data_IF_227356496620
#
_entry.id   IF_227356496620
#
_cell.length_a   1.000
_cell.length_b   1.000
_cell.length_c   1.000
_cell.angle_alpha   90.00
_cell.angle_beta   90.00
_cell.angle_gamma   90.00
#
_symmetry.space_group_name_H-M   'P 1'
#
loop_
_entity.id
_entity.type
_entity.pdbx_description
1 polymer ?
#
# COMPACT_ATOMS: atom_id res chain seq x y z
N UNK A 1 0.35 7.68 -21.30
CA UNK A 1 0.00 8.37 -23.00
C UNK A 1 -1.18 9.44 -22.39
N UNK A 2 -1.75 9.52 -21.60
CA UNK A 2 -2.66 10.80 -21.33
C UNK A 2 -1.50 11.99 -20.98
N UNK A 3 -0.93 12.16 -20.30
CA UNK A 3 -0.09 13.40 -20.03
C UNK A 3 0.42 13.66 -21.79
N UNK A 4 1.36 13.06 -22.02
CA UNK A 4 1.63 13.84 -23.64
C UNK A 4 0.92 13.75 -24.75
N UNK A 5 -0.47 13.31 -24.65
CA UNK A 5 -1.67 13.66 -25.25
C UNK A 5 -2.25 14.95 -24.93
N UNK A 6 -2.41 15.63 -23.88
CA UNK A 6 -2.48 17.06 -23.85
C UNK A 6 -1.31 17.98 -23.12
N UNK A 7 -0.18 17.24 -24.12
CA UNK A 7 0.64 18.47 -23.78
C UNK A 7 1.25 18.80 -22.39
N UNK A 8 1.49 17.55 -21.35
CA UNK A 8 1.64 18.10 -19.79
C UNK A 8 2.85 17.12 -19.97
N UNK A 9 3.08 16.54 -20.52
CA UNK A 9 4.45 15.73 -20.42
C UNK A 9 4.98 15.53 -21.93
N UNK A 10 6.46 15.45 -22.22
CA UNK A 10 7.43 15.36 -23.08
C UNK A 10 7.78 13.81 -23.31
N UNK A 11 7.74 12.87 -22.29
CA UNK A 11 8.67 12.03 -22.55
C UNK A 11 8.05 10.84 -21.39
N UNK A 12 7.98 9.49 -21.85
CA UNK A 12 7.30 8.56 -20.65
C UNK A 12 8.85 7.62 -20.87
N UNK A 13 9.16 7.67 -19.51
CA UNK A 13 10.22 6.15 -19.28
C UNK A 13 9.49 4.90 -18.43
N UNK A 14 9.25 4.42 -19.39
CA UNK A 14 8.52 2.56 -19.45
C UNK A 14 9.96 1.71 -18.49
N UNK A 15 9.75 1.36 -17.52
CA UNK A 15 10.83 -0.15 -17.08
C UNK A 15 9.78 -1.29 -17.18
N UNK A 16 10.84 -2.04 -17.25
CA UNK A 16 10.20 -3.33 -17.57
C UNK A 16 9.81 -4.23 -16.26
N UNK A 17 8.73 -4.79 -16.25
CA UNK A 17 7.86 -5.49 -15.17
C UNK A 17 8.90 -6.31 -14.10
N UNK A 18 8.93 -5.87 -13.12
CA UNK A 18 9.91 -6.48 -11.87
C UNK A 18 8.74 -7.50 -11.59
N UNK A 19 9.32 -9.09 -11.52
CA UNK A 19 8.35 -10.06 -10.79
C UNK A 19 8.61 -10.29 -9.60
N UNK A 20 7.61 -10.68 -8.98
CA UNK A 20 7.61 -11.17 -7.28
C UNK A 20 8.53 -11.66 -6.88
N UNK A 21 8.97 -13.08 -7.04
CA UNK A 21 10.53 -13.73 -7.22
C UNK A 21 12.24 -13.00 -7.22
N UNK A 22 11.67 -11.96 -8.25
CA UNK A 22 13.04 -11.12 -8.47
C UNK A 22 13.03 -9.96 -7.11
N UNK A 23 11.74 -9.21 -6.75
CA UNK A 23 11.70 -8.21 -5.56
C UNK A 23 12.30 -9.54 -4.12
N UNK A 24 11.57 -10.43 -4.11
CA UNK A 24 12.41 -11.48 -2.87
C UNK A 24 13.76 -11.59 -3.38
N UNK A 25 14.20 -12.08 -4.31
CA UNK A 25 15.81 -12.20 -4.80
C UNK A 25 16.56 -11.14 -4.44
N UNK A 26 16.51 -10.14 -5.20
CA UNK A 26 16.73 -8.68 -4.70
C UNK A 26 16.88 -8.26 -3.14
N UNK A 27 16.12 -8.33 -2.71
CA UNK A 27 16.01 -8.24 -1.23
C UNK A 27 17.23 -9.01 -0.13
N UNK A 28 16.36 -10.31 -0.36
CA UNK A 28 17.61 -11.39 0.11
C UNK A 28 18.99 -11.04 -0.17
N UNK A 29 19.33 -10.26 -1.46
CA UNK A 29 21.05 -10.13 -1.36
C UNK A 29 21.53 -9.18 -0.62
N UNK A 30 20.13 -8.41 -0.05
CA UNK A 30 20.70 -7.30 0.43
C UNK A 30 20.59 -5.87 -0.62
N UNK A 31 19.97 -6.37 -1.85
CA UNK A 31 19.69 -5.15 -2.54
C UNK A 31 18.85 -4.27 -2.81
N UNK A 32 18.42 -3.33 -3.60
CA UNK A 32 17.64 -2.59 -3.57
C UNK A 32 17.60 -2.44 -5.01
N UNK A 33 15.98 -2.63 -5.64
CA UNK A 33 15.98 -1.42 -7.07
C UNK A 33 15.99 0.16 -6.85
N UNK A 34 15.74 0.28 -7.65
CA UNK A 34 15.81 2.29 -7.86
C UNK A 34 14.37 2.80 -6.74
N UNK A 35 14.32 3.94 -6.82
CA UNK A 35 13.33 4.32 -6.17
C UNK A 35 11.68 4.48 -7.20
N UNK A 36 10.68 3.64 -7.09
CA UNK A 36 9.46 4.08 -7.71
C UNK A 36 9.45 2.32 -8.67
N UNK A 37 10.32 1.63 -8.84
CA UNK A 37 10.47 0.37 -9.87
C UNK A 37 9.51 -0.78 -9.92
N UNK A 38 8.22 -0.49 -8.67
CA UNK A 38 7.72 -1.42 -8.47
C UNK A 38 6.48 -0.65 -8.14
N UNK A 39 5.04 -1.44 -8.90
CA UNK A 39 4.11 -1.23 -8.64
C UNK A 39 2.78 -2.18 -8.35
N UNK A 40 2.61 -2.50 -7.12
CA UNK A 40 1.76 -3.58 -6.37
C UNK A 40 0.17 -2.99 -6.35
N UNK A 41 -0.50 -3.98 -7.15
CA UNK A 41 -1.97 -4.17 -6.69
C UNK A 41 -2.41 -5.03 -5.84
N UNK A 42 -2.86 -4.46 -4.90
CA UNK A 42 -3.06 -4.99 -3.42
C UNK A 42 -4.78 -5.71 -3.52
N UNK A 43 -5.09 -6.73 -3.57
CA UNK A 43 -6.85 -7.11 -3.80
C UNK A 43 -7.72 -6.50 -3.14
N UNK A 44 -7.13 -6.08 -1.68
CA UNK A 44 -8.25 -5.58 -0.61
C UNK A 44 -7.12 -4.62 0.14
N UNK A 45 -7.23 -3.49 -0.32
CA UNK A 45 -6.37 -2.66 0.31
C UNK A 45 -7.37 -1.69 1.84
N UNK A 46 -6.96 -2.27 2.83
CA UNK A 46 -7.08 -1.63 4.14
C UNK A 46 -7.00 -0.33 4.15
N UNK A 47 -7.41 0.99 4.26
CA UNK A 47 -7.60 2.14 4.52
C UNK A 47 -7.59 3.07 5.88
N UNK A 48 -7.14 4.04 6.02
CA UNK A 48 -7.24 4.78 7.40
C UNK A 48 -7.68 3.83 8.50
N UNK A 49 -6.91 2.52 8.64
CA UNK A 49 -6.56 2.09 9.96
C UNK A 49 -5.95 2.85 11.53
N UNK A 50 -5.52 3.95 11.22
CA UNK A 50 -5.12 5.00 11.85
C UNK A 50 -4.54 4.28 13.15
N UNK A 51 -4.12 3.75 13.38
CA UNK A 51 -3.07 2.65 14.46
C UNK A 51 -2.16 3.62 15.45
N UNK A 52 -2.89 3.82 16.94
CA UNK A 52 -1.33 5.15 17.36
C UNK A 52 -0.15 4.42 17.56
N UNK A 53 0.43 5.60 17.25
CA UNK A 53 1.88 5.16 17.33
C UNK A 53 2.50 5.27 18.32
N UNK A 54 1.71 5.16 19.55
CA UNK A 54 2.42 4.97 21.09
C UNK A 54 2.83 3.08 20.69
N UNK A 55 1.52 2.49 20.07
CA UNK A 55 1.73 1.29 20.01
C UNK A 55 2.98 1.02 19.31
N UNK A 56 3.40 1.58 18.48
CA UNK A 56 4.77 1.36 17.48
C UNK A 56 5.94 1.23 18.55
N UNK A 57 6.09 2.54 19.13
CA UNK A 57 7.38 2.47 20.14
C UNK A 57 7.12 1.92 21.59
N UNK A 58 7.39 1.35 21.98
CA UNK A 58 6.63 0.54 22.95
C UNK A 58 7.43 -0.20 23.72
N UNK A 59 7.12 -0.90 25.30
CA UNK A 59 7.16 -1.92 25.75
C UNK A 59 6.75 -3.24 25.64
N UNK A 60 5.11 -3.01 25.48
CA UNK A 60 4.52 -4.06 25.11
C UNK A 60 4.98 -4.78 24.76
N UNK A 61 4.21 -6.20 25.13
CA UNK A 61 4.59 -7.45 23.87
C UNK A 61 3.88 -7.49 22.25
N UNK A 62 4.63 -8.09 21.60
CA UNK A 62 4.18 -8.32 20.48
C UNK A 62 2.90 -9.32 20.53
N UNK A 63 2.73 -9.61 21.30
CA UNK A 63 1.20 -10.66 21.65
C UNK A 63 0.04 -9.12 22.39
N UNK A 64 0.74 -8.40 23.33
CA UNK A 64 -0.68 -7.70 23.70
C UNK A 64 -0.90 -6.81 22.73
N UNK A 65 -0.05 -6.29 21.74
CA UNK A 65 -0.33 -5.23 20.31
C UNK A 65 -0.75 -6.19 19.51
N UNK A 66 -1.04 -7.16 19.35
CA UNK A 66 -1.97 -7.97 18.48
C UNK A 66 -3.40 -8.02 19.12
N UNK A 67 -3.34 -8.48 20.28
CA UNK A 67 -4.49 -8.46 20.61
C UNK A 67 -5.60 -7.17 20.78
N UNK A 68 -4.54 -6.23 21.07
CA UNK A 68 -5.30 -4.60 21.01
C UNK A 68 -5.27 -3.79 19.62
N UNK A 69 -4.51 -4.61 18.03
CA UNK A 69 -5.19 -4.37 16.92
C UNK A 69 -6.29 -5.32 16.53
N UNK A 70 -6.32 -6.40 17.15
CA UNK A 70 -7.68 -7.23 16.77
C UNK A 70 -8.95 -6.31 17.03
N UNK A 71 -8.99 -5.94 18.57
CA UNK A 71 -10.00 -5.51 19.53
C UNK A 71 -9.89 -4.13 18.71
N UNK A 72 -9.17 -3.18 18.39
CA UNK A 72 -9.69 -1.68 17.69
C UNK A 72 -9.84 -2.07 16.41
N UNK A 73 -9.54 -3.10 15.60
CA UNK A 73 -10.03 -3.31 14.13
C UNK A 73 -11.53 -3.60 14.30
N UNK A 74 -11.96 -4.37 15.11
CA UNK A 74 -13.09 -5.10 15.75
C UNK A 74 -14.26 -3.70 15.96
N UNK A 75 -13.59 -3.14 16.24
CA UNK A 75 -14.52 -1.36 16.89
C UNK A 75 -15.04 -0.74 15.70
N UNK A 76 -14.64 -0.94 14.65
CA UNK A 76 -14.33 -0.49 13.38
C UNK A 76 -15.46 -0.37 12.76
N UNK A 77 -16.06 0.33 11.84
CA UNK A 77 -17.01 0.49 10.59
C UNK A 77 -16.09 0.19 9.18
N UNK A 78 -16.36 -0.36 8.39
CA UNK A 78 -16.00 -0.79 6.99
C UNK A 78 -16.97 -0.51 6.06
N UNK A 79 -16.30 0.54 5.44
CA UNK A 79 -16.44 1.13 4.38
C UNK A 79 -15.95 0.17 2.78
N UNK A 80 -16.55 -0.58 2.09
CA UNK A 80 -16.31 -1.06 1.19
C UNK A 80 -16.32 0.11 -0.49
N UNK A 81 -15.11 0.38 -1.09
CA UNK A 81 -15.26 0.80 -2.42
C UNK A 81 -14.97 0.21 -3.31
N UNK A 82 -15.32 -0.01 -4.44
CA UNK A 82 -15.11 -0.67 -5.57
C UNK A 82 -14.18 -0.19 -6.55
N UNK A 83 -13.14 -1.07 -7.18
CA UNK A 83 -11.77 -0.68 -7.51
C UNK A 83 -11.95 0.75 -9.13
N UNK A 84 -10.98 1.37 -8.81
CA UNK A 84 -10.72 2.64 -9.44
C UNK A 84 -11.09 4.10 -8.84
N UNK A 85 -10.67 3.48 -7.56
CA UNK A 85 -11.06 5.17 -6.48
C UNK A 85 -9.90 6.01 -6.79
N UNK A 86 -9.80 7.40 -6.95
CA UNK A 86 -9.58 8.19 -6.58
C UNK A 86 -9.30 8.91 -5.36
N UNK A 87 -8.58 8.77 -4.17
CA UNK A 87 -8.55 9.03 -3.23
C UNK A 87 -7.57 10.49 -2.83
N UNK A 88 -6.18 10.15 -3.02
CA UNK A 88 -4.75 10.64 -2.85
C UNK A 88 -3.82 10.10 -4.34
N UNK A 89 -4.16 8.61 -4.56
CA UNK A 89 -4.35 8.58 -5.53
C UNK A 89 -5.20 7.57 -6.28
N UNK A 90 -4.57 7.05 -7.64
CA UNK A 90 -5.34 6.02 -8.30
C UNK A 90 -5.48 4.66 -7.54
N UNK A 91 -6.27 4.04 -7.20
CA UNK A 91 -5.98 2.36 -6.77
C UNK A 91 -6.78 1.71 -7.75
N UNK A 92 -6.32 0.66 -8.06
CA UNK A 92 -6.90 -0.53 -9.35
C UNK A 92 -7.82 -1.42 -8.85
N UNK A 93 -7.33 -1.67 -7.47
CA UNK A 93 -8.04 -2.94 -6.33
C UNK A 93 -9.20 -2.03 -5.34
N UNK A 94 -9.74 -3.00 -5.04
CA UNK A 94 -10.58 -2.91 -4.14
C UNK A 94 -10.75 -2.02 -3.07
N UNK A 95 -11.51 -1.50 -1.72
CA UNK A 95 -10.44 -0.57 -0.83
C UNK A 95 -11.78 -0.92 0.28
N UNK A 96 -10.93 -1.11 1.11
CA UNK A 96 -11.70 -1.00 2.89
C UNK A 96 -11.09 -0.11 3.83
N UNK A 97 -11.83 0.92 3.91
CA UNK A 97 -11.66 1.86 4.51
C UNK A 97 -12.69 1.58 5.99
N UNK A 98 -11.47 2.11 6.62
CA UNK A 98 -11.92 1.88 8.29
C UNK A 98 -11.98 3.34 9.25
N UNK A 99 -13.43 3.00 9.46
CA UNK A 99 -13.79 4.39 10.36
C UNK A 99 -14.24 4.35 11.51
#
# INVERSE_FOLDING_TARGET
>A
MEAIKKGKASLILAMPTILKQEVVRVALSRRVFTHKSTRHIIPARPLFINIPLKWLHGKLSYTDINEMLVRYLASKKIKHLPPGQVIDRRYEEELYIFT
#
